data_IF_239993789681
#
_entry.id   IF_239993789681
#
_cell.length_a   1.000
_cell.length_b   1.000
_cell.length_c   1.000
_cell.angle_alpha   90.00
_cell.angle_beta   90.00
_cell.angle_gamma   90.00
#
_symmetry.space_group_name_H-M   'P 1'
#
loop_
_entity.id
_entity.type
_entity.pdbx_description
1 polymer ?
#
# COMPACT_ATOMS: atom_id res chain seq x y z
N UNK A 1 -5.71 -63.38 -46.13
CA UNK A 1 -4.30 -62.85 -46.01
C UNK A 1 -3.95 -61.25 -45.70
N UNK A 2 -4.33 -60.55 -47.26
CA UNK A 2 -4.08 -59.38 -47.44
C UNK A 2 -4.75 -58.58 -46.36
N UNK A 3 -6.44 -58.99 -46.12
CA UNK A 3 -6.58 -57.47 -45.87
C UNK A 3 -6.62 -57.87 -44.04
N UNK A 4 -6.07 -58.79 -43.32
CA UNK A 4 -5.44 -58.40 -41.41
C UNK A 4 -4.66 -57.91 -42.10
N UNK A 5 -3.71 -58.13 -43.18
CA UNK A 5 -2.22 -56.59 -42.72
C UNK A 5 -2.50 -55.63 -43.08
N UNK A 6 -3.56 -54.82 -43.92
CA UNK A 6 -3.94 -53.75 -43.87
C UNK A 6 -4.53 -53.19 -42.62
N UNK A 7 -5.27 -53.98 -41.50
CA UNK A 7 -6.08 -53.64 -40.26
C UNK A 7 -4.87 -53.23 -39.51
N UNK A 8 -3.59 -54.54 -39.45
CA UNK A 8 -3.09 -54.37 -38.28
C UNK A 8 -1.95 -52.82 -38.53
N UNK A 9 -2.26 -52.56 -39.67
CA UNK A 9 -1.02 -51.39 -40.09
C UNK A 9 -1.60 -50.29 -39.89
N UNK A 10 -3.16 -50.17 -40.08
CA UNK A 10 -3.68 -48.95 -39.66
C UNK A 10 -3.69 -48.87 -38.11
N UNK A 11 -4.33 -50.02 -37.80
CA UNK A 11 -4.24 -50.29 -36.00
C UNK A 11 -2.62 -49.89 -35.55
N UNK A 12 -1.68 -50.09 -36.03
CA UNK A 12 -0.59 -49.46 -35.50
C UNK A 12 -0.01 -48.05 -35.86
N UNK A 13 -0.65 -47.75 -37.12
CA UNK A 13 -0.71 -45.55 -37.03
C UNK A 13 -1.71 -45.40 -36.34
N UNK A 14 -2.88 -45.88 -35.85
CA UNK A 14 -3.83 -45.36 -35.22
C UNK A 14 -2.95 -44.93 -33.45
N UNK A 15 -2.42 -45.90 -33.06
CA UNK A 15 -1.68 -46.41 -31.67
C UNK A 15 -0.67 -45.26 -31.61
N UNK A 16 0.02 -44.94 -32.98
CA UNK A 16 1.23 -44.05 -32.63
C UNK A 16 1.14 -42.43 -32.75
N UNK A 17 -0.35 -42.22 -33.65
CA UNK A 17 -1.00 -40.61 -33.60
C UNK A 17 -1.82 -40.59 -32.21
N UNK A 18 -1.96 -41.31 -31.08
CA UNK A 18 -2.39 -41.32 -29.92
C UNK A 18 -1.77 -40.98 -29.06
N UNK A 19 -0.23 -41.89 -29.29
CA UNK A 19 0.80 -41.66 -28.45
C UNK A 19 1.31 -40.32 -28.77
N UNK A 20 1.81 -39.60 -29.82
CA UNK A 20 1.99 -38.52 -30.20
C UNK A 20 1.43 -37.34 -29.48
N UNK A 21 -0.01 -37.55 -29.36
CA UNK A 21 -1.26 -35.91 -29.02
C UNK A 21 -0.70 -36.56 -27.67
N UNK A 22 -0.13 -37.56 -26.46
CA UNK A 22 -0.01 -36.99 -25.36
C UNK A 22 1.13 -36.73 -24.52
N UNK A 23 1.85 -36.49 -25.50
CA UNK A 23 3.35 -35.50 -25.25
C UNK A 23 3.73 -34.20 -24.95
N UNK A 24 2.79 -33.62 -25.43
CA UNK A 24 2.50 -31.89 -25.94
C UNK A 24 1.93 -31.23 -25.14
N UNK A 25 2.06 -31.57 -23.90
CA UNK A 25 1.69 -30.58 -22.61
C UNK A 25 2.51 -30.78 -21.69
N UNK A 26 3.63 -30.11 -22.04
CA UNK A 26 4.68 -29.40 -21.17
C UNK A 26 3.77 -27.92 -20.98
N UNK A 27 2.76 -28.46 -19.43
CA UNK A 27 2.08 -27.19 -19.01
C UNK A 27 3.59 -26.68 -18.14
N UNK A 28 4.39 -25.66 -18.75
CA UNK A 28 5.03 -24.35 -18.20
C UNK A 28 4.15 -24.18 -17.18
N UNK A 29 4.20 -24.61 -15.74
CA UNK A 29 4.00 -24.15 -14.74
C UNK A 29 4.55 -22.84 -14.17
N UNK A 30 4.57 -21.34 -14.42
CA UNK A 30 4.62 -20.06 -14.58
C UNK A 30 4.72 -20.11 -12.88
N UNK A 31 5.83 -20.36 -12.33
CA UNK A 31 5.66 -19.56 -10.89
C UNK A 31 5.44 -18.53 -10.83
N UNK A 32 4.25 -18.52 -10.30
CA UNK A 32 3.94 -16.79 -10.01
C UNK A 32 5.05 -16.45 -9.33
N UNK A 33 6.01 -15.56 -9.90
CA UNK A 33 6.79 -15.17 -8.91
C UNK A 33 6.16 -14.39 -7.77
N UNK A 34 6.39 -14.98 -6.34
CA UNK A 34 5.48 -14.29 -5.11
C UNK A 34 6.38 -13.34 -4.76
N UNK A 35 5.71 -12.39 -5.17
CA UNK A 35 5.99 -10.74 -4.82
C UNK A 35 6.47 -11.12 -3.42
N UNK A 36 7.91 -10.51 -2.63
CA UNK A 36 8.61 -10.36 -1.38
C UNK A 36 7.15 -9.98 -0.56
N UNK A 37 6.32 -10.88 0.46
CA UNK A 37 5.08 -9.80 1.07
C UNK A 37 6.10 -8.60 1.89
N UNK A 38 5.85 -7.26 1.95
CA UNK A 38 6.33 -6.17 2.18
C UNK A 38 5.20 -5.79 3.05
N UNK A 39 5.42 -4.90 3.92
CA UNK A 39 4.57 -3.98 4.74
C UNK A 39 4.74 -2.78 4.60
N UNK A 40 4.07 -1.81 3.71
CA UNK A 40 4.45 -0.50 3.78
C UNK A 40 3.29 0.02 5.00
N UNK A 41 4.85 1.17 5.59
CA UNK A 41 4.34 2.44 6.36
C UNK A 41 4.33 3.21 6.36
N UNK A 42 3.33 4.35 6.60
CA UNK A 42 3.25 5.44 6.53
C UNK A 42 2.96 6.47 7.58
N UNK A 43 4.78 6.92 8.42
CA UNK A 43 5.04 6.83 9.77
C UNK A 43 5.50 8.72 9.85
N UNK A 44 4.04 9.11 10.88
CA UNK A 44 3.94 10.52 10.82
C UNK A 44 4.11 10.99 12.33
N UNK A 45 4.85 11.80 13.59
CA UNK A 45 5.22 12.43 14.41
C UNK A 45 4.98 14.07 14.55
N UNK A 46 5.22 14.36 15.76
CA UNK A 46 5.56 15.98 15.92
C UNK A 46 4.84 16.74 15.15
N UNK A 47 3.48 16.76 14.77
CA UNK A 47 2.95 17.78 13.57
C UNK A 47 2.52 18.71 14.72
N UNK A 48 2.34 18.90 15.74
CA UNK A 48 2.14 20.25 16.94
C UNK A 48 1.24 20.91 16.15
N UNK A 49 0.19 20.85 15.73
CA UNK A 49 -0.98 21.13 15.39
C UNK A 49 -0.59 22.00 13.94
N UNK A 50 0.12 21.65 13.42
CA UNK A 50 -0.02 22.69 11.91
C UNK A 50 -0.46 21.77 11.24
N UNK A 51 -1.88 21.63 11.27
CA UNK A 51 -2.93 21.39 10.09
C UNK A 51 -2.67 21.90 8.53
N UNK A 52 -2.42 23.12 8.61
CA UNK A 52 -2.06 24.31 7.38
C UNK A 52 -1.06 24.33 6.75
N UNK A 53 -0.63 24.31 5.53
CA UNK A 53 0.37 24.44 5.09
C UNK A 53 1.55 25.68 4.99
N UNK A 54 2.71 25.63 4.94
CA UNK A 54 3.46 27.07 5.13
C UNK A 54 4.59 27.62 4.28
N UNK A 55 4.55 28.46 3.99
CA UNK A 55 5.77 28.96 2.97
C UNK A 55 6.96 28.73 3.58
N UNK A 56 8.19 28.63 3.43
CA UNK A 56 9.64 27.87 3.28
C UNK A 56 10.37 28.31 2.06
N UNK A 57 12.04 27.85 2.45
CA UNK A 57 12.89 28.32 1.80
C UNK A 57 13.35 26.73 1.52
N UNK A 58 13.25 25.58 0.37
CA UNK A 58 13.91 24.54 -0.02
C UNK A 58 15.22 24.71 -1.05
N UNK A 59 16.50 24.69 -1.07
CA UNK A 59 17.19 24.84 -2.00
C UNK A 59 17.23 26.20 -2.47
N UNK A 60 17.36 26.94 -1.56
CA UNK A 60 16.88 28.37 -2.33
C UNK A 60 15.61 29.22 -3.00
N UNK A 61 14.81 28.31 -2.99
CA UNK A 61 13.52 28.68 -3.90
C UNK A 61 12.35 28.05 -2.33
N UNK A 62 11.40 29.49 -2.96
CA UNK A 62 10.54 30.03 -1.84
C UNK A 62 9.06 28.44 -2.23
N UNK A 63 8.94 27.67 -1.01
CA UNK A 63 7.74 26.63 -1.62
C UNK A 63 7.16 26.33 -0.68
N UNK A 64 5.52 26.14 -0.76
CA UNK A 64 4.70 25.92 0.27
C UNK A 64 4.88 24.57 1.00
N UNK A 65 5.35 24.03 1.79
CA UNK A 65 5.01 22.92 2.67
C UNK A 65 4.41 22.38 3.51
N UNK A 66 4.01 21.06 3.67
CA UNK A 66 3.81 21.01 5.51
C UNK A 66 2.02 20.63 5.15
N UNK A 67 1.79 20.64 6.04
CA UNK A 67 0.00 20.80 5.78
C UNK A 67 -0.53 19.51 6.27
N UNK A 68 -1.35 18.64 6.52
CA UNK A 68 -2.15 17.42 6.77
C UNK A 68 -2.89 17.12 5.55
N UNK A 69 -3.09 17.83 5.00
CA UNK A 69 -3.58 18.19 3.21
C UNK A 69 -2.77 17.34 2.45
N UNK A 70 -1.62 17.68 2.61
CA UNK A 70 -0.76 17.03 1.51
C UNK A 70 -0.04 15.83 2.04
N UNK A 71 -0.14 15.14 3.39
CA UNK A 71 0.28 14.15 4.38
C UNK A 71 -0.48 13.56 4.05
N UNK A 72 -2.26 13.52 3.51
CA UNK A 72 -3.39 12.76 2.89
C UNK A 72 -3.10 12.47 1.83
N UNK A 73 -2.67 13.45 1.01
CA UNK A 73 -2.13 13.05 -0.76
C UNK A 73 -1.25 11.85 -0.74
N UNK A 74 0.01 11.62 0.44
CA UNK A 74 0.72 10.87 0.18
C UNK A 74 -0.08 9.70 1.16
N UNK A 75 -0.58 10.09 1.91
CA UNK A 75 -1.27 8.36 2.39
C UNK A 75 -1.68 7.70 1.42
N UNK A 76 -2.88 8.65 0.44
CA UNK A 76 -3.50 8.09 -0.26
C UNK A 76 -2.73 7.68 -1.98
N UNK A 77 -1.78 8.23 -1.59
CA UNK A 77 -1.33 7.47 -3.02
C UNK A 77 -0.27 6.16 -2.33
N UNK A 78 0.00 6.08 -1.49
CA UNK A 78 0.50 4.58 -0.58
C UNK A 78 -0.11 3.91 -0.43
N UNK A 79 -1.54 3.87 0.05
CA UNK A 79 -2.84 3.24 -0.40
C UNK A 79 -2.94 2.93 -1.42
N UNK A 80 -3.12 3.63 -2.88
CA UNK A 80 -3.45 2.99 -4.27
C UNK A 80 -2.61 2.02 -4.49
N UNK A 81 -1.36 2.06 -4.37
CA UNK A 81 0.07 1.53 -4.68
C UNK A 81 -0.16 0.45 -3.88
N UNK A 82 -0.68 0.02 -2.57
CA UNK A 82 -0.38 -0.94 -1.65
C UNK A 82 -1.88 -0.87 -0.79
N UNK A 83 -2.91 -1.26 -0.83
CA UNK A 83 -3.97 -1.27 -0.03
C UNK A 83 -3.89 -1.58 1.16
N UNK A 84 -2.91 -2.29 1.52
CA UNK A 84 -2.63 -3.24 3.06
C UNK A 84 -1.80 -1.91 4.07
N UNK A 85 -1.05 -0.89 3.40
CA UNK A 85 -0.51 0.44 3.66
C UNK A 85 -1.05 0.35 4.87
N UNK A 86 0.04 0.28 5.97
CA UNK A 86 -0.04 0.93 7.48
C UNK A 86 -0.16 2.79 7.84
N UNK A 87 -0.76 3.03 8.29
CA UNK A 87 -0.40 4.66 8.92
C UNK A 87 -0.51 5.17 10.09
N UNK A 88 0.84 5.21 10.51
CA UNK A 88 0.97 5.00 12.05
C UNK A 88 1.58 6.89 12.72
N UNK A 89 0.99 7.43 13.19
CA UNK A 89 1.48 8.31 14.13
C UNK A 89 1.93 8.16 15.19
N UNK A 90 3.40 8.89 15.53
CA UNK A 90 4.21 8.87 16.75
C UNK A 90 3.63 9.68 17.87
N UNK A 91 2.71 10.58 17.98
CA UNK A 91 1.96 11.33 18.77
C UNK A 91 2.83 12.89 18.74
N UNK A 92 2.49 13.33 19.81
CA UNK A 92 2.93 15.02 19.81
C UNK A 92 2.29 15.72 18.63
N UNK A 93 1.17 15.58 18.46
CA UNK A 93 0.04 16.45 17.32
C UNK A 93 -0.46 17.42 18.12
N UNK A 94 -0.56 18.09 18.99
CA UNK A 94 -0.90 18.63 19.65
C UNK A 94 -0.12 20.26 19.99
N UNK A 95 -0.57 21.20 20.38
CA UNK A 95 0.86 22.77 20.61
C UNK A 95 2.13 22.82 20.00
N UNK A 96 1.50 23.66 18.69
CA UNK A 96 2.37 23.87 17.64
C UNK A 96 1.68 25.45 17.31
N UNK A 97 0.65 25.72 16.84
CA UNK A 97 -0.22 26.57 16.61
C UNK A 97 -1.23 27.22 17.23
N UNK A 98 -2.10 27.93 16.61
CA UNK A 98 -3.57 28.70 17.69
C UNK A 98 -4.82 27.32 17.42
N UNK A 99 -4.90 26.36 16.45
CA UNK A 99 -5.33 25.37 16.66
C UNK A 99 -5.52 24.84 17.97
N UNK A 100 -4.68 24.29 18.50
CA UNK A 100 -4.29 23.69 19.81
C UNK A 100 -5.53 24.42 20.51
N UNK A 101 -5.91 25.81 20.57
CA UNK A 101 -6.76 26.45 21.74
C UNK A 101 -8.26 25.78 21.81
N UNK A 102 -8.86 24.65 20.18
CA UNK A 102 -9.99 23.87 20.09
C UNK A 102 -9.43 22.89 20.34
N UNK A 103 -8.14 22.02 20.79
CA UNK A 103 -7.99 21.01 21.17
C UNK A 103 -9.09 20.15 22.36
N UNK A 104 -9.05 20.70 23.37
CA UNK A 104 -10.21 20.30 24.52
C UNK A 104 -11.33 20.17 24.20
N UNK A 105 -11.70 20.80 23.17
CA UNK A 105 -13.16 20.93 22.96
C UNK A 105 -13.91 20.05 21.43
N UNK A 106 -13.08 20.75 20.89
CA UNK A 106 -12.61 19.67 19.27
C UNK A 106 -11.96 18.42 18.72
N UNK A 107 -11.07 18.24 19.95
CA UNK A 107 -10.21 16.81 19.12
C UNK A 107 -9.62 17.45 17.76
N UNK A 108 -9.74 18.08 17.36
CA UNK A 108 -9.15 18.90 16.02
C UNK A 108 -8.33 18.29 15.29
N UNK A 109 -7.11 17.90 15.97
CA UNK A 109 -5.74 17.17 15.59
C UNK A 109 -6.26 15.70 15.62
N UNK A 110 -6.83 15.46 16.80
CA UNK A 110 -7.27 13.81 17.07
C UNK A 110 -7.92 13.30 15.31
N UNK A 111 -8.95 13.97 15.31
CA UNK A 111 -9.79 14.15 14.30
C UNK A 111 -9.35 14.12 13.14
N UNK A 112 -8.17 15.01 12.68
CA UNK A 112 -7.94 15.38 11.02
C UNK A 112 -7.13 14.12 10.97
N UNK A 113 -6.38 13.73 12.05
CA UNK A 113 -5.44 12.43 11.56
C UNK A 113 -6.51 10.73 11.25
N UNK A 114 -7.71 11.31 11.93
CA UNK A 114 -8.61 9.92 11.58
C UNK A 114 -9.00 10.24 9.61
N UNK A 115 -9.48 11.78 9.69
CA UNK A 115 -9.48 12.20 7.87
C UNK A 115 -8.61 11.69 7.54
N UNK A 116 -7.17 11.68 7.79
CA UNK A 116 -6.18 11.43 6.77
C UNK A 116 -5.98 9.73 6.66
N UNK A 117 -6.64 9.03 7.26
CA UNK A 117 -6.74 8.12 7.45
C UNK A 117 -5.36 7.09 8.56
N UNK A 118 -5.17 7.63 9.30
CA UNK A 118 -4.64 7.43 10.30
C UNK A 118 -4.84 6.30 11.29
N UNK A 119 -4.35 4.89 10.73
CA UNK A 119 -4.71 4.01 11.80
C UNK A 119 -5.00 3.69 13.00
N UNK A 120 -3.15 3.85 13.26
CA UNK A 120 -2.89 3.89 14.99
C UNK A 120 -1.91 5.21 15.17
N UNK A 121 -2.36 5.68 16.46
CA UNK A 121 -1.65 7.25 17.17
C UNK A 121 -1.34 6.82 18.48
N UNK A 122 0.24 7.51 19.15
CA UNK A 122 0.54 7.66 20.66
C UNK A 122 -0.29 8.76 21.35
N UNK A 123 0.01 9.17 22.14
CA UNK A 123 0.70 10.12 22.94
C UNK A 123 1.64 10.52 23.30
N UNK A 124 2.14 12.06 22.82
CA UNK A 124 3.30 12.58 23.00
C UNK A 124 3.28 13.30 24.31
N UNK A 125 4.39 13.85 24.65
CA UNK A 125 4.91 14.85 25.80
C UNK A 125 3.20 15.68 25.57
N UNK A 126 3.59 16.96 24.69
CA UNK A 126 2.56 17.83 24.91
C UNK A 126 0.64 17.15 24.31
N UNK A 127 0.82 16.42 24.29
CA UNK A 127 -0.44 15.81 23.94
C UNK A 127 -1.47 15.51 25.35
N UNK A 128 -0.73 15.64 26.60
CA UNK A 128 -0.68 14.89 27.81
C UNK A 128 -0.53 16.39 28.76
N UNK A 129 0.24 17.28 28.58
CA UNK A 129 0.47 18.39 28.46
C UNK A 129 -1.18 19.15 29.21
N UNK A 130 -1.40 19.75 30.13
CA UNK A 130 -2.25 20.65 30.95
C UNK A 130 -1.99 21.85 30.88
N UNK A 131 -1.98 23.10 30.42
CA UNK A 131 -1.93 24.35 31.11
C UNK A 131 -2.72 25.07 32.62
#
# INVERSE_FOLDING_TARGET
MRGQKIRAKLQALLLAACMGVCSLQVTTASAAEEKPKSVDIVFTHDTHSHLNSFRTVVDGENVEAGGFARIKTVIDEKKEENPDTLVVDGGDFSMGTLIQTVFETQAAEIRMLGYMGCDVTTLGCNDLWKP
#
